data_IF_696447198908
#
_entry.id   IF_696447198908
#
_cell.length_a   1.000
_cell.length_b   1.000
_cell.length_c   1.000
_cell.angle_alpha   90.00
_cell.angle_beta   90.00
_cell.angle_gamma   90.00
#
_symmetry.space_group_name_H-M   'P 1'
#
loop_
_entity.id
_entity.type
_entity.pdbx_description
1 polymer ?
#
# COMPACT_ATOMS: atom_id res chain seq x y z
N UNK A 1 -39.09 37.19 -4.87
CA UNK A 1 -38.04 37.21 -6.14
C UNK A 1 -37.10 36.23 -6.51
N UNK A 2 -37.62 35.36 -7.45
CA UNK A 2 -36.28 34.50 -7.55
C UNK A 2 -35.19 34.46 -7.96
N UNK A 3 -34.27 34.11 -7.85
CA UNK A 3 -33.00 34.10 -8.02
C UNK A 3 -33.30 33.07 -9.22
N UNK A 4 -32.89 33.61 -10.44
CA UNK A 4 -32.50 32.81 -11.72
C UNK A 4 -31.54 32.10 -11.91
N UNK A 5 -31.85 31.17 -11.80
CA UNK A 5 -30.27 30.23 -12.27
C UNK A 5 -29.64 30.61 -13.73
N UNK A 6 -28.97 31.72 -13.83
CA UNK A 6 -28.24 31.84 -15.46
C UNK A 6 -27.58 30.29 -15.76
N UNK A 7 -28.34 30.05 -16.46
CA UNK A 7 -27.74 28.68 -17.55
C UNK A 7 -26.02 28.99 -18.18
N UNK A 8 -25.33 28.30 -17.35
CA UNK A 8 -24.37 28.45 -18.20
C UNK A 8 -24.51 27.89 -19.69
N UNK A 9 -25.14 28.89 -20.70
CA UNK A 9 -24.88 28.05 -21.82
C UNK A 9 -23.56 28.37 -22.75
N UNK A 10 -23.00 26.97 -23.31
CA UNK A 10 -21.81 26.50 -23.62
C UNK A 10 -20.55 26.30 -23.13
N UNK A 11 -20.67 25.39 -22.48
CA UNK A 11 -19.93 24.62 -21.48
C UNK A 11 -19.50 23.33 -22.21
N UNK A 12 -18.10 23.59 -23.09
CA UNK A 12 -17.84 22.27 -24.13
C UNK A 12 -17.02 21.14 -22.78
N UNK A 13 -17.05 20.14 -22.90
CA UNK A 13 -16.77 18.56 -21.86
C UNK A 13 -15.44 18.92 -22.58
N UNK A 14 -14.33 18.74 -22.15
CA UNK A 14 -12.65 18.32 -22.43
C UNK A 14 -11.81 17.25 -21.99
N UNK A 15 -12.57 15.99 -22.44
CA UNK A 15 -12.10 14.99 -21.81
C UNK A 15 -10.88 14.46 -22.10
N UNK A 16 -10.02 14.06 -20.78
CA UNK A 16 -8.20 14.09 -20.80
C UNK A 16 -7.81 13.28 -22.17
N UNK A 17 -7.06 13.16 -22.58
CA UNK A 17 -6.38 11.93 -23.62
C UNK A 17 -5.80 10.81 -23.37
N UNK A 18 -6.69 9.68 -23.20
CA UNK A 18 -6.67 8.35 -22.31
C UNK A 18 -5.43 7.69 -22.36
N UNK A 19 -4.40 7.73 -23.57
CA UNK A 19 -3.48 7.61 -24.21
C UNK A 19 -2.20 7.85 -23.60
N UNK A 20 -2.13 9.60 -23.35
CA UNK A 20 -1.19 10.24 -22.79
C UNK A 20 -1.47 10.40 -21.10
N UNK A 21 -2.45 10.67 -20.81
CA UNK A 21 -2.59 10.21 -19.13
C UNK A 21 -2.19 9.39 -18.89
N UNK A 22 -2.98 8.27 -19.54
CA UNK A 22 -2.29 6.53 -18.40
C UNK A 22 -0.46 6.83 -18.75
N UNK A 23 0.17 7.19 -19.48
CA UNK A 23 1.52 7.08 -19.88
C UNK A 23 2.14 7.94 -18.33
N UNK A 24 1.33 9.41 -18.28
CA UNK A 24 2.03 10.12 -17.16
C UNK A 24 1.34 9.27 -16.07
N UNK A 25 0.73 8.60 -15.70
CA UNK A 25 -0.10 7.87 -14.63
C UNK A 25 0.76 6.88 -14.05
N UNK A 26 1.18 6.11 -14.92
CA UNK A 26 2.20 4.74 -14.70
C UNK A 26 3.60 5.11 -14.42
N UNK A 27 3.70 6.14 -14.67
CA UNK A 27 5.38 7.03 -13.89
C UNK A 27 5.12 7.43 -12.64
N UNK A 28 3.99 7.63 -12.12
CA UNK A 28 4.25 8.28 -10.80
C UNK A 28 4.77 7.77 -9.53
N UNK A 29 6.00 6.65 -9.60
CA UNK A 29 7.11 6.84 -9.17
C UNK A 29 6.81 5.81 -7.66
N UNK A 30 5.89 4.24 -7.83
CA UNK A 30 5.52 3.39 -7.56
C UNK A 30 6.69 2.27 -7.48
N UNK A 31 7.33 1.84 -6.54
CA UNK A 31 8.37 0.19 -6.59
C UNK A 31 6.89 -0.78 -6.07
N UNK A 32 7.87 -1.97 -6.67
CA UNK A 32 6.63 -3.31 -6.33
C UNK A 32 6.16 -3.09 -5.25
N UNK A 33 6.94 -2.74 -4.50
CA UNK A 33 6.60 -3.46 -2.68
C UNK A 33 5.34 -2.25 -2.17
N UNK A 34 5.64 -1.55 -3.12
CA UNK A 34 4.69 -0.06 -2.68
C UNK A 34 3.50 -0.20 -2.85
N UNK A 35 3.26 -0.35 -4.45
CA UNK A 35 2.54 -0.95 -5.09
C UNK A 35 1.74 -2.09 -4.43
N UNK A 36 1.73 -2.78 -3.93
CA UNK A 36 1.50 -4.38 -3.62
C UNK A 36 0.54 -3.77 -2.01
N UNK A 37 1.58 -2.87 -1.49
CA UNK A 37 1.06 -2.12 -0.05
C UNK A 37 -0.37 -1.10 -0.45
N UNK A 38 0.11 -0.24 -1.53
CA UNK A 38 -1.25 0.34 -1.57
C UNK A 38 -2.55 -0.52 -2.00
N UNK A 39 -2.28 -1.88 -2.59
CA UNK A 39 -3.55 -2.84 -2.81
C UNK A 39 -3.69 -3.56 -1.36
N UNK A 40 -2.94 -3.53 -0.49
CA UNK A 40 -3.37 -4.30 0.71
C UNK A 40 -3.81 -2.91 1.83
N UNK A 41 -3.85 -1.88 1.44
CA UNK A 41 -4.63 -0.56 2.23
C UNK A 41 -5.90 -0.58 1.44
N UNK A 42 -6.15 -0.63 0.59
CA UNK A 42 -7.62 -0.95 0.62
C UNK A 42 -8.46 -2.06 0.55
N UNK A 43 -7.61 -3.31 1.14
CA UNK A 43 -8.41 -4.85 1.44
C UNK A 43 -8.65 -4.23 3.03
N UNK A 44 -7.53 -3.45 3.93
CA UNK A 44 -7.86 -3.27 4.88
C UNK A 44 -8.91 -2.45 5.28
N UNK A 45 -9.14 -1.01 4.37
CA UNK A 45 -10.34 -0.28 4.38
C UNK A 45 -11.48 -1.11 4.13
N UNK A 46 -11.46 -2.62 3.10
CA UNK A 46 -12.76 -3.03 3.05
C UNK A 46 -13.09 -4.28 4.02
N UNK A 47 -12.39 -4.36 5.20
CA UNK A 47 -12.27 -4.97 6.23
C UNK A 47 -11.75 -6.34 5.98
N UNK A 48 -11.13 -6.63 5.46
CA UNK A 48 -10.53 -8.06 4.83
C UNK A 48 -9.69 -8.03 6.47
N UNK A 49 -9.93 -9.40 6.33
CA UNK A 49 -8.79 -10.08 7.71
C UNK A 49 -7.94 -11.07 7.21
N UNK A 50 -7.60 -11.62 5.79
CA UNK A 50 -6.62 -12.31 5.05
C UNK A 50 -6.72 -11.58 3.59
N UNK A 51 -5.16 -11.56 3.49
CA UNK A 51 -5.07 -11.32 1.60
C UNK A 51 -3.88 -12.30 1.44
N UNK A 52 -4.34 -12.71 0.35
CA UNK A 52 -3.05 -13.35 -0.42
C UNK A 52 -2.77 -13.22 -1.47
N UNK A 53 -1.32 -13.08 -1.63
CA UNK A 53 -0.60 -12.52 -2.81
C UNK A 53 0.15 -13.63 -3.64
N UNK A 54 -0.47 -14.24 -4.47
CA UNK A 54 0.85 -14.83 -5.67
C UNK A 54 1.13 -14.24 -6.46
N UNK A 55 2.57 -14.55 -6.50
CA UNK A 55 3.46 -14.08 -7.62
C UNK A 55 4.07 -15.45 -8.75
N UNK A 56 3.62 -15.33 -9.72
CA UNK A 56 3.75 -16.28 -10.39
C UNK A 56 4.84 -16.37 -11.64
N UNK A 57 6.10 -16.73 -12.02
CA UNK A 57 6.87 -16.87 -12.85
C UNK A 57 6.63 -18.07 -14.30
N UNK A 58 6.30 -17.26 -15.28
CA UNK A 58 5.93 -18.25 -16.67
C UNK A 58 6.19 -17.26 -17.72
N UNK A 59 7.26 -16.67 -18.02
CA UNK A 59 7.22 -15.99 -18.71
C UNK A 59 6.73 -15.08 -19.28
N UNK A 60 5.94 -14.48 -20.20
CA UNK A 60 5.25 -13.23 -20.73
C UNK A 60 3.43 -13.59 -19.84
N UNK A 61 3.65 -15.03 -19.30
CA UNK A 61 2.27 -15.70 -18.63
C UNK A 61 2.88 -15.00 -17.00
N UNK A 62 3.61 -14.82 -16.69
CA UNK A 62 3.77 -14.32 -15.00
C UNK A 62 2.94 -13.33 -14.78
N UNK A 63 2.57 -13.59 -13.79
CA UNK A 63 1.43 -12.87 -13.04
C UNK A 63 1.45 -12.16 -11.53
N UNK A 64 1.20 -11.26 -11.15
CA UNK A 64 0.87 -11.12 -9.65
C UNK A 64 -0.87 -11.18 -9.64
N UNK A 65 -1.15 -12.24 -8.67
CA UNK A 65 -2.59 -12.04 -8.04
C UNK A 65 -2.72 -11.11 -6.17
N UNK A 66 -3.66 -10.75 -5.67
CA UNK A 66 -3.84 -9.90 -5.02
C UNK A 66 -5.46 -10.51 -4.05
N UNK A 67 -5.73 -11.18 -3.92
CA UNK A 67 -6.94 -11.55 -3.38
C UNK A 67 -7.11 -11.12 -1.73
N UNK A 68 -8.47 -10.81 -1.18
CA UNK A 68 -8.60 -10.61 -0.10
C UNK A 68 -10.45 -11.10 -0.04
N UNK A 69 -10.49 -11.04 1.27
CA UNK A 69 -11.73 -11.81 1.87
C UNK A 69 -12.45 -10.38 2.55
N UNK A 70 -12.41 -9.16 2.01
CA UNK A 70 -12.98 -8.16 2.73
C UNK A 70 -14.82 -8.34 2.18
N UNK A 71 -15.31 -7.01 2.13
CA UNK A 71 -16.78 -6.98 1.73
C UNK A 71 -17.20 -6.96 0.29
N UNK A 72 -15.83 -7.08 -0.23
CA UNK A 72 -16.49 -6.71 -2.00
C UNK A 72 -16.91 -5.42 -2.49
N UNK A 73 -17.32 -5.70 -3.70
CA UNK A 73 -17.83 -4.63 -4.22
C UNK A 73 -19.10 -5.09 -5.33
N UNK A 74 -20.06 -4.82 -5.51
CA UNK A 74 -21.04 -4.82 -6.35
C UNK A 74 -20.68 -4.15 -7.80
N UNK A 75 -21.04 -4.57 -9.21
CA UNK A 75 -20.66 -4.30 -10.37
C UNK A 75 -20.76 -3.23 -10.79
N UNK A 76 -21.46 -2.29 -10.04
CA UNK A 76 -21.26 -1.00 -10.11
C UNK A 76 -20.15 0.10 -9.05
N UNK A 77 -20.39 -0.32 -8.16
CA UNK A 77 -19.04 -0.16 -7.38
C UNK A 77 -18.02 -0.37 -7.49
N UNK A 78 -17.51 -1.33 -8.68
CA UNK A 78 -16.46 -1.82 -9.19
C UNK A 78 -15.98 -0.99 -10.29
N UNK A 79 -17.09 -1.00 -10.73
CA UNK A 79 -16.96 0.34 -12.63
C UNK A 79 -16.95 1.16 -11.84
N UNK A 80 -16.99 2.07 -10.84
CA UNK A 80 -16.64 3.21 -10.43
C UNK A 80 -15.05 3.33 -9.84
N UNK A 81 -15.07 2.12 -8.73
CA UNK A 81 -13.66 2.11 -8.72
C UNK A 81 -13.06 1.80 -9.81
N UNK A 82 -13.10 1.33 -10.53
CA UNK A 82 -12.18 1.67 -11.94
C UNK A 82 -11.97 3.15 -12.56
N UNK A 83 -12.88 3.56 -12.32
CA UNK A 83 -12.93 5.24 -12.70
C UNK A 83 -11.52 5.92 -12.50
N UNK A 84 -10.64 6.37 -13.48
CA UNK A 84 -9.89 7.38 -13.05
C UNK A 84 -10.41 8.66 -12.24
N UNK A 85 -9.73 9.26 -11.07
CA UNK A 85 -11.00 10.06 -10.37
C UNK A 85 -12.11 10.51 -9.79
N UNK A 86 -12.20 8.72 -9.45
CA UNK A 86 -13.57 8.23 -8.72
C UNK A 86 -14.05 8.89 -7.60
N UNK A 87 -15.37 9.13 -7.80
CA UNK A 87 -15.76 9.57 -6.31
C UNK A 87 -15.95 9.12 -5.12
N UNK A 88 -14.90 9.43 -4.47
CA UNK A 88 -14.68 8.33 -3.49
C UNK A 88 -15.49 9.69 -2.42
N UNK A 89 -16.35 9.74 -1.41
CA UNK A 89 -15.97 10.24 -0.03
C UNK A 89 -15.19 9.15 1.11
N UNK A 90 -14.12 10.32 1.50
CA UNK A 90 -13.32 9.30 2.22
C UNK A 90 -13.97 9.49 3.83
N UNK A 91 -13.61 8.33 4.29
CA UNK A 91 -14.00 8.54 6.05
C UNK A 91 -11.92 9.16 6.65
N UNK A 92 -12.68 9.78 7.56
CA UNK A 92 -11.26 9.92 8.38
C UNK A 92 -10.28 9.02 8.67
N UNK A 93 -10.54 7.90 8.39
CA UNK A 93 -9.58 6.67 9.06
C UNK A 93 -8.82 5.87 7.81
N UNK A 94 -9.41 6.37 6.58
CA UNK A 94 -8.71 6.01 5.67
C UNK A 94 -7.69 5.50 5.18
N UNK A 95 -7.29 4.69 4.69
CA UNK A 95 -5.72 4.61 4.38
C UNK A 95 -5.15 5.10 2.84
N UNK A 96 -6.20 5.26 2.18
CA UNK A 96 -6.18 5.89 0.93
C UNK A 96 -6.80 7.53 0.50
N UNK A 97 -6.46 8.26 0.17
CA UNK A 97 -7.21 9.48 0.02
C UNK A 97 -7.55 10.46 -1.09
N UNK A 98 -6.65 9.65 -2.80
CA UNK A 98 -7.04 10.20 -3.82
C UNK A 98 -7.96 9.38 -5.10
N UNK A 99 -8.14 8.18 -4.57
CA UNK A 99 -8.67 7.32 -5.36
C UNK A 99 -8.24 7.27 -6.83
N UNK A 100 -6.60 6.95 -6.47
CA UNK A 100 -6.03 6.71 -7.73
C UNK A 100 -5.25 5.61 -7.28
N UNK A 101 -4.90 5.23 -6.07
CA UNK A 101 -4.00 4.10 -5.96
C UNK A 101 -4.12 2.74 -6.26
N UNK A 102 -5.78 2.16 -6.52
CA UNK A 102 -5.69 1.22 -7.07
C UNK A 102 -4.64 0.59 -8.46
N UNK A 103 -5.48 1.85 -9.15
CA UNK A 103 -5.38 2.08 -10.78
C UNK A 103 -3.90 2.63 -11.19
N UNK A 104 -3.18 3.11 -10.18
CA UNK A 104 -1.73 3.89 -10.71
C UNK A 104 -0.63 3.11 -10.37
N UNK A 105 -1.27 1.98 -8.58
CA UNK A 105 -0.52 1.09 -8.12
C UNK A 105 -0.27 0.04 -9.38
N UNK A 106 -1.44 -0.80 -9.70
CA UNK A 106 -1.47 -1.50 -10.66
C UNK A 106 -0.96 -1.54 -12.46
N UNK A 107 -1.34 -0.19 -12.75
CA UNK A 107 -0.75 0.29 -14.07
C UNK A 107 0.87 0.94 -14.17
N UNK A 108 1.65 1.03 -12.79
CA UNK A 108 2.92 1.31 -12.60
C UNK A 108 3.55 -0.07 -12.43
N UNK A 109 2.91 -0.94 -12.71
CA UNK A 109 3.73 -2.11 -12.84
C UNK A 109 3.30 -3.55 -14.24
N UNK A 110 2.42 -3.44 -14.23
CA UNK A 110 1.96 -4.26 -15.25
C UNK A 110 1.14 -3.38 -16.71
N UNK A 111 1.14 -3.84 -17.78
CA UNK A 111 0.29 -3.33 -18.53
C UNK A 111 -1.20 -3.96 -18.74
N UNK A 112 -1.55 -4.50 -18.10
CA UNK A 112 -2.96 -5.23 -17.87
C UNK A 112 -3.46 -5.32 -16.31
N UNK A 113 -4.39 -5.18 -16.30
CA UNK A 113 -4.65 -5.78 -14.93
C UNK A 113 -6.31 -5.76 -14.49
N UNK A 114 -6.42 -6.91 -14.01
CA UNK A 114 -7.82 -6.91 -13.30
C UNK A 114 -8.68 -7.41 -12.45
N UNK A 115 -9.38 -6.67 -12.19
CA UNK A 115 -10.27 -6.48 -11.03
C UNK A 115 -11.49 -7.70 -10.72
N UNK A 116 -11.51 -8.76 -10.32
CA UNK A 116 -13.00 -9.02 -9.91
C UNK A 116 -13.82 -9.17 -8.63
N UNK A 117 -14.43 -8.95 -7.91
CA UNK A 117 -15.36 -8.96 -6.68
C UNK A 117 -16.92 -9.60 -6.53
N UNK A 118 -16.97 -9.78 -5.20
CA UNK A 118 -18.30 -10.68 -4.92
C UNK A 118 -18.41 -10.10 -3.48
N UNK A 119 -19.86 -9.53 -3.47
CA UNK A 119 -20.43 -9.07 -2.73
C UNK A 119 -21.33 -10.04 -1.51
N UNK A 120 -21.73 -11.42 -1.85
CA UNK A 120 -22.40 -12.19 -1.31
C UNK A 120 -22.32 -13.98 -1.64
N UNK A 121 -22.08 -14.86 -0.54
CA UNK A 121 -22.04 -16.11 -1.14
C UNK A 121 -23.09 -16.22 -1.47
N UNK A 122 -24.16 -15.92 -1.48
CA UNK A 122 -25.89 -16.36 -1.90
C UNK A 122 -25.91 -16.94 -3.55
N UNK A 123 -25.42 -15.73 -3.83
CA UNK A 123 -25.13 -15.62 -5.48
C UNK A 123 -23.92 -16.50 -5.75
N UNK A 124 -23.59 -16.56 -6.90
CA UNK A 124 -21.74 -16.73 -7.71
C UNK A 124 -22.23 -15.65 -8.89
N UNK A 125 -22.18 -14.58 -8.44
CA UNK A 125 -22.74 -13.04 -9.38
C UNK A 125 -20.81 -12.67 -8.88
N UNK A 126 -20.17 -12.91 -9.41
CA UNK A 126 -18.62 -12.32 -10.16
C UNK A 126 -18.53 -11.47 -10.92
N UNK A 127 -18.49 -9.70 -10.53
CA UNK A 127 -18.15 -8.87 -11.30
C UNK A 127 -16.78 -8.82 -11.75
N UNK A 128 -16.87 -8.54 -12.77
CA UNK A 128 -14.52 -8.15 -13.10
C UNK A 128 -15.10 -7.18 -14.41
N UNK A 129 -13.63 -6.46 -14.17
CA UNK A 129 -13.02 -5.58 -15.43
C UNK A 129 -11.80 -5.84 -15.50
N UNK A 130 -11.52 -5.36 -16.69
CA UNK A 130 -9.93 -5.15 -17.22
C UNK A 130 -9.93 -3.56 -17.89
N UNK A 131 -8.36 -3.25 -16.99
CA UNK A 131 -7.71 -2.34 -18.29
C UNK A 131 -6.39 -2.78 -18.81
N UNK A 132 -6.65 -2.54 -20.13
CA UNK A 132 -5.96 -3.14 -21.01
C UNK A 132 -4.87 -1.70 -21.71
N UNK A 133 -3.96 -1.65 -21.77
CA UNK A 133 -2.88 -0.57 -21.91
C UNK A 133 -3.03 -0.61 -23.84
N UNK A 134 -2.48 -1.78 -24.36
CA UNK A 134 -2.51 -1.78 -25.64
C UNK A 134 -4.35 -1.45 -26.43
N UNK A 135 -5.53 -1.95 -25.52
CA UNK A 135 -6.58 -1.45 -26.12
C UNK A 135 -6.86 0.23 -26.03
N UNK A 136 -6.25 0.62 -24.95
CA UNK A 136 -6.41 1.98 -24.64
C UNK A 136 -5.14 2.92 -25.93
N UNK A 137 -4.07 2.22 -26.07
CA UNK A 137 -3.41 3.05 -26.72
C UNK A 137 -3.90 2.89 -28.35
N UNK A 138 -4.64 2.02 -28.92
CA UNK A 138 -5.45 1.76 -29.87
C UNK A 138 -6.58 2.52 -30.11
N UNK A 139 -7.65 2.75 -29.18
CA UNK A 139 -9.06 3.55 -29.00
C UNK A 139 -8.69 5.00 -28.83
N UNK A 140 -7.91 5.54 -27.75
CA UNK A 140 -7.70 6.46 -27.33
C UNK A 140 -8.83 6.71 -25.94
N UNK A 141 -9.79 5.82 -25.85
CA UNK A 141 -10.65 6.02 -24.62
C UNK A 141 -10.71 5.30 -23.56
N UNK A 142 -11.23 6.07 -22.54
CA UNK A 142 -11.48 5.47 -21.18
C UNK A 142 -12.61 4.21 -20.74
N UNK A 143 -12.07 3.28 -21.35
CA UNK A 143 -12.80 2.06 -21.36
C UNK A 143 -12.13 0.72 -20.31
N UNK A 144 -13.12 0.19 -19.65
CA UNK A 144 -12.88 -0.95 -19.08
C UNK A 144 -13.74 -2.41 -19.87
N UNK A 145 -13.00 -3.19 -20.14
CA UNK A 145 -13.22 -4.51 -20.66
C UNK A 145 -13.49 -5.80 -19.59
N UNK A 146 -14.90 -6.04 -19.90
CA UNK A 146 -14.59 -7.71 -19.79
C UNK A 146 -13.53 -8.90 -20.23
N UNK A 147 -12.95 -9.56 -18.59
CA UNK A 147 -11.98 -10.38 -19.30
C UNK A 147 -12.65 -11.44 -19.55
N UNK A 148 -11.51 -12.20 -21.06
CA UNK A 148 -12.17 -13.16 -21.79
C UNK A 148 -11.33 -14.51 -22.00
N UNK A 149 -10.21 -14.46 -20.93
CA UNK A 149 -9.64 -15.57 -21.45
C UNK A 149 -9.93 -16.39 -20.46
N UNK A 150 -10.03 -17.97 -20.43
CA UNK A 150 -10.75 -18.77 -19.33
C UNK A 150 -9.69 -19.13 -18.07
N UNK A 151 -8.27 -18.49 -18.48
CA UNK A 151 -7.24 -19.21 -17.75
C UNK A 151 -7.35 -17.50 -16.59
N UNK A 152 -7.63 -16.63 -17.68
CA UNK A 152 -7.83 -15.47 -16.85
C UNK A 152 -8.99 -15.18 -15.44
N UNK A 153 -9.99 -15.88 -16.11
CA UNK A 153 -11.17 -15.72 -15.70
C UNK A 153 -10.77 -16.77 -14.56
N UNK A 154 -10.32 -18.13 -14.56
CA UNK A 154 -10.43 -18.61 -13.68
C UNK A 154 -9.46 -18.45 -11.85
N UNK A 155 -8.13 -17.53 -12.37
CA UNK A 155 -7.20 -16.54 -11.49
C UNK A 155 -8.29 -15.81 -10.84
N UNK A 156 -9.44 -15.53 -11.80
CA UNK A 156 -10.12 -14.33 -10.84
C UNK A 156 -10.89 -15.11 -10.01
N UNK A 157 -12.06 -16.19 -10.60
CA UNK A 157 -12.77 -16.52 -9.43
C UNK A 157 -12.75 -17.67 -8.83
N UNK A 158 -11.24 -18.27 -8.60
CA UNK A 158 -10.63 -19.28 -7.89
C UNK A 158 -11.03 -18.67 -6.20
N UNK A 159 -10.33 -17.89 -5.99
CA UNK A 159 -10.28 -16.87 -5.09
C UNK A 159 -12.05 -17.14 -3.86
N UNK A 160 -12.72 -16.54 -4.99
CA UNK A 160 -14.16 -15.90 -4.78
C UNK A 160 -14.92 -16.96 -4.87
N UNK A 161 -14.68 -17.92 -5.18
CA UNK A 161 -15.63 -19.46 -5.12
C UNK A 161 -16.30 -19.56 -4.06
N UNK A 162 -15.82 -19.81 -2.82
CA UNK A 162 -16.24 -19.97 -1.62
C UNK A 162 -16.46 -18.38 -0.47
N UNK A 163 -15.82 -17.30 -1.35
CA UNK A 163 -15.89 -16.55 -0.06
C UNK A 163 -16.04 -15.07 -1.06
N UNK A 164 -16.88 -14.53 0.03
CA UNK A 164 -16.45 -12.65 -0.49
C UNK A 164 -15.70 -11.74 -0.58
N UNK A 165 -15.29 -10.89 -1.08
CA UNK A 165 -13.93 -10.17 -1.40
C UNK A 165 -13.37 -10.04 -2.89
N UNK A 166 -12.22 -9.26 -2.91
CA UNK A 166 -11.97 -8.73 -4.16
C UNK A 166 -10.61 -9.78 -4.83
N UNK A 167 -10.31 -9.71 -6.38
CA UNK A 167 -9.05 -10.11 -6.60
C UNK A 167 -8.79 -8.75 -7.37
N UNK A 168 -7.53 -8.50 -7.61
CA UNK A 168 -6.68 -7.77 -8.74
C UNK A 168 -5.55 -8.65 -9.02
N UNK A 169 -5.62 -9.13 -10.16
CA UNK A 169 -4.85 -9.96 -11.06
C UNK A 169 -4.19 -8.83 -12.18
N UNK A 170 -2.65 -8.77 -12.03
CA UNK A 170 -1.54 -7.89 -13.04
C UNK A 170 -1.04 -8.91 -13.99
N UNK A 171 -1.25 -8.83 -15.25
CA UNK A 171 -0.48 -9.17 -15.82
C UNK A 171 0.48 -8.27 -17.18
N UNK A 172 1.64 -9.13 -17.73
CA UNK A 172 2.19 -8.51 -19.08
C UNK A 172 2.74 -7.67 -17.86
N UNK A 173 3.72 -8.09 -16.60
CA UNK A 173 4.86 -7.60 -15.59
C UNK A 173 5.78 -6.58 -16.10
N UNK A 174 5.34 -5.78 -17.62
CA UNK A 174 6.38 -5.09 -17.96
C UNK A 174 7.67 -4.60 -17.38
N UNK A 175 7.46 -3.91 -16.15
CA UNK A 175 8.29 -3.11 -15.27
C UNK A 175 8.92 -3.78 -13.97
N UNK A 176 8.32 -5.15 -13.99
CA UNK A 176 9.06 -6.30 -13.05
C UNK A 176 10.36 -7.26 -13.98
N UNK A 177 9.61 -7.53 -14.78
CA UNK A 177 10.60 -8.47 -15.38
C UNK A 177 11.34 -7.93 -17.03
N UNK A 178 10.72 -6.62 -17.39
CA UNK A 178 11.83 -6.36 -18.81
C UNK A 178 11.07 -6.81 -19.78
N UNK A 179 10.54 -6.33 -20.81
CA UNK A 179 10.31 -7.18 -21.90
C UNK A 179 11.34 -7.76 -22.80
N UNK A 180 12.70 -7.60 -22.81
CA UNK A 180 13.80 -7.73 -23.50
C UNK A 180 14.50 -9.49 -23.06
N UNK A 181 14.22 -9.74 -21.63
CA UNK A 181 14.60 -11.06 -21.10
C UNK A 181 12.96 -11.66 -19.90
N UNK A 182 11.82 -11.64 -19.97
CA UNK A 182 11.27 -12.07 -19.55
C UNK A 182 11.38 -13.34 -19.21
N UNK A 183 12.15 -14.09 -19.99
CA UNK A 183 12.19 -15.53 -19.69
C UNK A 183 13.63 -15.73 -19.23
N UNK A 184 14.28 -17.09 -18.60
CA UNK A 184 15.14 -18.14 -18.03
C UNK A 184 15.69 -17.13 -16.44
N UNK A 185 16.46 -18.21 -16.26
CA UNK A 185 16.88 -18.36 -14.92
C UNK A 185 17.22 -16.93 -14.09
N UNK A 186 17.77 -16.01 -14.64
CA UNK A 186 18.03 -14.40 -14.18
C UNK A 186 16.83 -13.79 -13.58
N UNK A 187 15.80 -13.68 -14.72
CA UNK A 187 14.31 -13.45 -14.81
C UNK A 187 13.71 -14.08 -13.17
N UNK A 188 13.77 -15.15 -13.19
CA UNK A 188 13.08 -16.07 -12.37
C UNK A 188 13.78 -14.95 -10.59
N UNK A 189 15.05 -15.21 -10.86
CA UNK A 189 15.91 -14.92 -9.88
C UNK A 189 15.57 -13.81 -9.31
N UNK A 190 15.62 -12.76 -10.38
CA UNK A 190 15.09 -11.26 -10.10
C UNK A 190 13.68 -11.40 -9.48
N UNK A 191 12.74 -11.87 -9.72
CA UNK A 191 11.54 -11.82 -9.39
C UNK A 191 11.59 -12.49 -7.89
N UNK A 192 12.10 -13.55 -7.47
CA UNK A 192 12.47 -14.05 -6.31
C UNK A 192 12.66 -13.38 -5.44
N UNK A 193 13.83 -12.66 -5.52
CA UNK A 193 14.47 -11.37 -4.74
C UNK A 193 13.68 -10.49 -4.26
N UNK A 194 13.11 -10.53 -5.22
CA UNK A 194 11.36 -9.17 -5.57
C UNK A 194 10.83 -9.56 -4.16
N UNK A 195 10.00 -10.71 -4.67
CA UNK A 195 9.39 -11.53 -2.93
C UNK A 195 10.27 -11.71 -2.09
N UNK A 196 11.32 -12.06 -1.64
CA UNK A 196 11.92 -11.70 -0.31
C UNK A 196 11.79 -10.33 0.37
N UNK A 197 12.27 -9.34 -0.59
CA UNK A 197 12.08 -8.10 -0.49
C UNK A 197 10.38 -7.18 0.33
N UNK A 198 9.56 -8.22 -0.99
CA UNK A 198 8.52 -7.14 -0.47
C UNK A 198 7.82 -8.03 0.68
N UNK A 199 8.16 -9.58 1.30
CA UNK A 199 7.85 -10.25 2.61
C UNK A 199 8.30 -9.15 3.76
N UNK A 200 9.94 -8.89 3.57
CA UNK A 200 10.72 -8.08 4.65
C UNK A 200 9.82 -6.75 4.59
N UNK A 201 9.70 -5.83 3.73
CA UNK A 201 8.66 -4.87 3.22
C UNK A 201 7.32 -4.64 3.96
N UNK A 202 6.49 -5.75 3.77
CA UNK A 202 5.18 -5.58 4.50
C UNK A 202 5.17 -6.27 5.76
N UNK A 203 6.13 -6.95 5.81
CA UNK A 203 6.00 -7.32 7.40
C UNK A 203 6.42 -6.57 8.28
N UNK A 204 7.02 -5.56 8.08
CA UNK A 204 7.63 -4.32 8.19
C UNK A 204 6.53 -3.03 8.34
N UNK A 205 5.92 -2.66 7.09
CA UNK A 205 4.60 -1.86 7.28
C UNK A 205 3.60 -2.22 7.96
N UNK A 206 3.22 -3.33 8.00
CA UNK A 206 1.70 -3.63 8.55
C UNK A 206 1.93 -4.41 9.65
N UNK A 207 3.39 -4.45 10.41
CA UNK A 207 3.77 -5.21 11.79
C UNK A 207 2.53 -5.25 12.72
N UNK A 208 1.76 -4.22 12.53
CA UNK A 208 0.88 -4.07 14.00
C UNK A 208 -0.30 -4.73 13.99
N UNK A 209 -0.92 -4.47 12.32
CA UNK A 209 -1.78 -5.45 12.01
C UNK A 209 -2.04 -6.93 12.22
N UNK A 210 -0.63 -7.30 11.71
CA UNK A 210 -0.20 -8.90 11.67
C UNK A 210 -0.09 -8.91 13.43
N UNK A 211 -0.32 -8.58 14.27
CA UNK A 211 0.69 -9.06 15.37
C UNK A 211 -1.41 -8.64 16.72
N UNK A 212 -1.95 -8.10 15.85
CA UNK A 212 -3.36 -7.92 16.53
C UNK A 212 -2.88 -6.42 17.52
N UNK A 213 -2.38 -5.48 17.01
CA UNK A 213 -1.83 -4.12 18.10
C UNK A 213 -3.10 -2.83 17.71
N UNK A 214 -3.38 -3.47 16.32
CA UNK A 214 -4.89 -2.62 15.93
C UNK A 214 -6.33 -2.34 16.68
N UNK A 215 -6.37 -1.07 16.90
CA UNK A 215 -7.94 -1.51 16.89
C UNK A 215 -9.15 -1.72 16.45
N UNK A 216 -8.66 -1.88 14.59
CA UNK A 216 -9.68 -1.73 13.71
C UNK A 216 -9.84 -3.66 13.37
N UNK A 217 -8.78 -4.30 13.26
CA UNK A 217 -8.94 -5.79 12.82
C UNK A 217 -7.76 -6.14 13.00
N UNK A 218 -7.52 -7.80 13.13
CA UNK A 218 -6.28 -8.27 12.49
C UNK A 218 -6.10 -8.25 11.41
N UNK A 219 -4.98 -8.69 10.18
CA UNK A 219 -4.54 -8.83 9.25
C UNK A 219 -3.96 -10.15 9.05
N UNK A 220 -3.74 -11.34 8.19
CA UNK A 220 -3.13 -12.25 8.12
C UNK A 220 -3.03 -11.85 6.40
N UNK A 221 -1.34 -11.87 5.79
CA UNK A 221 -1.18 -11.95 4.79
C UNK A 221 0.06 -12.88 4.33
N UNK A 222 -0.30 -13.72 3.65
CA UNK A 222 0.24 -14.83 2.78
C UNK A 222 0.72 -14.62 1.75
N UNK A 223 2.32 -14.43 1.17
CA UNK A 223 2.94 -14.39 -0.03
C UNK A 223 3.35 -15.57 -0.30
N UNK A 224 2.89 -16.41 -1.49
CA UNK A 224 3.01 -17.82 -2.46
C UNK A 224 2.93 -18.59 -1.22
N UNK A 225 1.79 -18.46 -0.70
CA UNK A 225 1.35 -19.30 0.74
C UNK A 225 2.22 -19.38 1.91
N UNK A 226 3.52 -18.79 2.02
CA UNK A 226 4.04 -18.32 3.54
C UNK A 226 3.43 -17.41 4.09
N UNK A 227 2.75 -17.26 5.20
CA UNK A 227 2.20 -16.61 6.21
C UNK A 227 3.56 -15.69 6.25
N UNK A 228 3.36 -14.50 6.52
CA UNK A 228 4.15 -13.26 6.86
C UNK A 228 4.33 -13.11 8.35
N UNK A 229 5.85 -12.82 8.28
CA UNK A 229 6.44 -12.56 10.04
C UNK A 229 6.10 -10.70 10.21
N UNK A 230 5.60 -10.91 11.17
CA UNK A 230 5.37 -9.22 11.96
C UNK A 230 7.45 -8.89 11.97
N UNK A 231 7.54 -7.96 11.35
CA UNK A 231 9.11 -7.21 11.77
C UNK A 231 8.44 -5.75 12.84
N UNK A 232 8.88 -5.81 14.07
CA UNK A 232 8.82 -4.71 15.15
C UNK A 232 10.09 -3.87 15.12
N UNK A 233 10.23 -2.81 15.01
CA UNK A 233 11.86 -2.07 15.10
C UNK A 233 11.62 -1.68 15.98
N UNK A 234 11.03 -1.94 17.24
CA UNK A 234 11.15 -1.34 19.01
C UNK A 234 11.94 -2.46 20.01
N UNK A 235 12.24 -3.87 18.98
CA UNK A 235 12.01 -5.10 20.08
C UNK A 235 11.96 -5.25 21.28
N UNK A 236 10.48 -4.96 21.50
CA UNK A 236 9.65 -5.02 22.98
C UNK A 236 10.13 -6.24 23.74
N UNK A 237 10.09 -7.20 23.01
CA UNK A 237 10.56 -8.95 23.27
C UNK A 237 11.55 -8.80 23.96
N UNK A 238 12.87 -8.07 23.71
CA UNK A 238 14.04 -7.87 24.61
C UNK A 238 13.71 -7.43 25.67
N UNK A 239 14.67 -8.14 26.84
CA UNK A 239 13.99 -7.75 28.44
C UNK A 239 15.00 -6.46 28.83
N UNK A 240 16.07 -5.65 27.91
CA UNK A 240 16.73 -4.91 28.45
C UNK A 240 16.42 -3.19 27.12
N UNK A 241 15.10 -3.60 26.43
CA UNK A 241 14.39 -2.35 25.63
C UNK A 241 14.19 -1.89 27.25
N UNK A 242 14.21 -0.17 26.55
CA UNK A 242 13.72 0.74 27.23
C UNK A 242 12.85 1.65 26.99
N UNK A 243 11.83 1.65 27.30
CA UNK A 243 10.11 2.64 27.26
C UNK A 243 10.78 3.54 27.63
N UNK A 244 10.86 4.93 27.29
CA UNK A 244 10.65 5.82 27.77
C UNK A 244 9.30 6.27 27.89
N UNK A 245 8.94 7.74 28.29
CA UNK A 245 7.63 8.31 29.05
C UNK A 245 7.16 8.91 27.43
N UNK A 246 5.87 9.03 27.10
CA UNK A 246 5.15 8.76 25.83
C UNK A 246 5.35 10.55 26.06
N UNK A 247 5.62 11.56 24.79
CA UNK A 247 4.76 12.30 24.72
C UNK A 247 4.22 12.92 23.75
N UNK A 248 2.94 13.82 23.99
CA UNK A 248 1.52 14.11 23.62
C UNK A 248 1.82 15.43 23.22
N UNK A 249 1.75 15.49 21.66
CA UNK A 249 1.61 17.13 21.53
C UNK A 249 0.64 17.31 20.42
N UNK A 250 0.00 18.40 20.92
CA UNK A 250 -1.14 19.27 20.27
C UNK A 250 -0.73 19.45 19.06
N UNK A 251 -1.40 19.25 17.34
CA UNK A 251 -0.84 20.28 16.38
C UNK A 251 -1.90 20.75 15.75
N UNK A 252 -1.83 22.15 15.20
CA UNK A 252 -3.17 23.13 14.74
C UNK A 252 -1.99 23.10 13.44
N UNK A 253 -2.67 23.01 12.35
CA UNK A 253 -2.85 23.28 10.84
C UNK A 253 -3.81 23.62 10.52
N UNK A 254 -4.06 24.82 9.55
CA UNK A 254 -5.04 25.30 8.71
C UNK A 254 -6.48 25.32 9.18
N UNK A 255 -6.55 25.05 10.34
CA UNK A 255 -8.00 25.14 11.52
C UNK A 255 -8.11 24.01 11.21
N UNK A 256 -7.32 22.86 11.18
CA UNK A 256 -7.79 21.74 12.20
C UNK A 256 -6.31 21.31 12.88
N UNK A 257 -7.22 20.63 13.88
CA UNK A 257 -6.26 20.59 15.22
C UNK A 257 -6.35 18.52 14.98
N UNK A 258 -5.01 17.90 15.42
CA UNK A 258 -4.57 16.62 15.70
C UNK A 258 -4.22 16.13 16.88
N UNK A 259 -3.69 15.35 17.38
CA UNK A 259 -3.01 14.29 18.70
C UNK A 259 -2.03 13.84 18.00
N UNK A 260 -0.78 14.14 18.17
CA UNK A 260 0.54 13.34 17.94
C UNK A 260 0.85 12.25 19.03
N UNK A 261 1.53 10.95 19.03
CA UNK A 261 2.34 10.81 20.10
C UNK A 261 3.46 10.02 19.80
N UNK A 262 4.27 10.18 20.18
CA UNK A 262 5.70 10.05 20.40
C UNK A 262 5.77 9.09 21.51
N UNK A 263 6.16 7.83 21.05
CA UNK A 263 6.88 6.83 22.12
C UNK A 263 8.49 6.43 21.78
N UNK A 264 9.30 6.96 22.54
CA UNK A 264 10.54 7.00 22.58
C UNK A 264 11.04 5.35 22.85
N UNK A 265 12.01 4.94 22.10
CA UNK A 265 12.75 3.79 22.59
C UNK A 265 13.79 3.77 22.54
N UNK A 266 14.94 2.96 23.73
CA UNK A 266 16.14 2.89 23.16
C UNK A 266 16.46 0.95 23.23
N UNK A 267 17.13 0.31 22.55
CA UNK A 267 17.40 -0.61 22.11
C UNK A 267 18.79 -1.21 22.87
N UNK A 268 18.75 -2.48 23.20
CA UNK A 268 20.17 -3.00 23.40
C UNK A 268 21.26 -3.01 22.71
N UNK A 269 21.97 -2.97 23.49
CA UNK A 269 23.84 -3.21 22.83
C UNK A 269 23.80 -4.89 22.31
N UNK A 270 24.40 -5.06 21.25
CA UNK A 270 24.57 -6.32 20.71
C UNK A 270 24.51 -7.82 21.84
N UNK A 271 25.43 -7.66 22.79
CA UNK A 271 25.97 -7.88 23.88
C UNK A 271 24.74 -8.34 24.83
N UNK A 272 23.68 -7.38 25.04
CA UNK A 272 22.48 -7.64 25.67
C UNK A 272 21.32 -7.94 24.93
N UNK A 273 20.94 -8.17 24.07
CA UNK A 273 20.23 -8.92 23.17
C UNK A 273 20.31 -10.53 23.60
N UNK A 274 19.26 -10.95 23.51
CA UNK A 274 19.04 -12.44 23.62
C UNK A 274 19.72 -13.50 23.05
N UNK A 275 19.50 -13.36 21.82
CA UNK A 275 20.63 -13.74 20.67
C UNK A 275 21.63 -13.50 19.51
N UNK A 276 22.34 -13.30 19.01
CA UNK A 276 23.07 -12.74 17.73
C UNK A 276 21.91 -12.77 16.81
N UNK A 277 21.13 -14.19 16.45
CA UNK A 277 20.10 -14.06 15.05
C UNK A 277 19.03 -12.86 15.70
N UNK A 278 18.81 -12.58 17.17
CA UNK A 278 17.84 -12.09 17.39
C UNK A 278 18.29 -10.13 16.88
N UNK A 279 19.55 -10.06 17.37
CA UNK A 279 20.12 -8.82 17.16
C UNK A 279 19.98 -8.78 15.73
N UNK A 280 20.35 -9.26 14.56
CA UNK A 280 20.28 -9.06 12.68
C UNK A 280 19.08 -9.28 13.11
N UNK A 281 17.71 -9.91 13.35
CA UNK A 281 16.63 -9.57 12.89
C UNK A 281 16.12 -8.18 13.04
N UNK A 282 16.42 -7.60 14.29
CA UNK A 282 16.17 -6.15 15.23
C UNK A 282 16.73 -5.05 14.18
N UNK A 283 17.94 -5.09 13.21
CA UNK A 283 18.80 -4.49 12.49
C UNK A 283 17.31 -4.04 11.15
N UNK A 284 16.51 -4.82 10.97
CA UNK A 284 15.37 -4.82 9.89
C UNK A 284 16.46 -4.57 8.11
N UNK A 285 15.28 -4.69 7.26
CA UNK A 285 15.83 -4.71 6.11
C UNK A 285 16.88 -3.80 5.35
N UNK A 286 17.19 -2.40 6.26
CA UNK A 286 18.16 -1.42 5.50
C UNK A 286 19.01 -1.21 6.10
N UNK A 287 19.56 -2.32 7.38
CA UNK A 287 20.76 -2.50 8.45
C UNK A 287 20.04 -1.48 9.78
N UNK A 288 20.69 -1.61 10.89
CA UNK A 288 21.13 -0.95 12.06
C UNK A 288 21.26 0.45 11.67
N UNK A 289 22.11 1.13 11.16
CA UNK A 289 22.24 2.82 11.21
C UNK A 289 21.10 3.47 10.11
N UNK A 290 20.58 2.64 9.57
CA UNK A 290 19.38 3.24 8.39
C UNK A 290 18.00 3.27 9.12
N UNK A 291 17.85 2.21 10.61
CA UNK A 291 16.63 2.12 11.27
C UNK A 291 17.11 3.04 12.14
N UNK A 292 17.76 3.98 12.81
CA UNK A 292 17.68 4.94 13.91
C UNK A 292 16.81 5.91 13.37
N UNK A 293 16.03 6.29 14.76
CA UNK A 293 14.91 7.87 14.47
C UNK A 293 13.52 7.14 14.46
N UNK A 294 12.84 8.30 13.26
CA UNK A 294 11.77 8.12 13.39
C UNK A 294 10.90 7.22 12.59
N UNK A 295 9.66 6.15 13.29
CA UNK A 295 9.36 5.52 13.03
C UNK A 295 7.26 5.77 12.69
N UNK A 296 6.76 6.21 11.85
CA UNK A 296 6.23 7.48 11.55
C UNK A 296 4.77 6.28 11.26
N UNK A 297 4.26 6.50 11.53
CA UNK A 297 2.73 5.81 11.56
C UNK A 297 1.39 6.54 11.33
N UNK A 298 0.86 6.24 9.95
CA UNK A 298 -0.62 7.11 9.81
C UNK A 298 -1.77 5.88 10.34
N UNK A 299 -2.81 6.34 10.59
CA UNK A 299 -3.70 4.99 11.12
C UNK A 299 -3.30 3.64 11.76
N UNK A 300 -2.14 3.62 12.15
CA UNK A 300 -1.33 1.93 12.62
C UNK A 300 -0.67 1.42 11.35
N UNK A 301 -0.24 2.45 9.89
CA UNK A 301 0.40 1.69 8.98
C UNK A 301 1.55 2.68 8.97
N UNK A 302 2.63 1.80 9.13
CA UNK A 302 3.74 2.78 8.76
C UNK A 302 4.19 3.17 7.63
N UNK A 303 4.50 4.22 7.41
CA UNK A 303 4.77 5.59 6.20
C UNK A 303 6.11 6.01 6.34
N UNK A 304 7.21 5.27 7.25
CA UNK A 304 8.47 6.03 7.23
C UNK A 304 9.11 5.12 8.46
N UNK A 305 10.28 4.16 7.95
CA UNK A 305 11.20 3.22 8.89
C UNK A 305 12.54 4.19 8.80
N UNK A 306 12.65 4.38 10.36
CA UNK A 306 14.04 5.31 11.08
C UNK A 306 13.80 6.36 10.09
N UNK A 307 15.42 6.88 10.05
CA UNK A 307 15.74 8.63 9.71
C UNK A 307 15.14 9.42 10.86
N UNK A 308 15.62 10.50 11.00
CA UNK A 308 15.96 11.79 11.76
C UNK A 308 15.21 13.22 10.95
N UNK A 309 14.49 12.74 9.98
CA UNK A 309 13.92 13.93 9.18
C UNK A 309 14.83 15.47 9.19
N UNK A 310 15.43 15.14 8.94
CA UNK A 310 16.64 16.63 8.94
C UNK A 310 16.92 17.62 10.69
N UNK A 311 15.95 16.30 11.77
CA UNK A 311 16.70 17.12 12.91
C UNK A 311 17.66 16.92 13.10
N UNK A 312 18.65 15.47 12.91
CA UNK A 312 20.14 15.11 13.23
C UNK A 312 20.60 14.50 11.88
N UNK A 313 21.56 14.33 11.93
CA UNK A 313 22.87 13.12 11.04
C UNK A 313 22.43 11.93 11.68
N UNK A 314 22.51 10.80 11.12
CA UNK A 314 22.80 9.75 11.75
C UNK A 314 24.33 9.66 12.55
N UNK A 315 24.29 9.08 13.18
CA UNK A 315 25.47 8.76 14.03
C UNK A 315 25.27 7.18 14.84
N UNK A 316 26.19 6.85 15.37
CA UNK A 316 26.43 5.42 15.98
C UNK A 316 26.08 5.34 17.39
N UNK A 317 26.41 6.43 17.97
CA UNK A 317 25.37 6.82 19.66
C UNK A 317 24.03 6.79 19.35
N UNK A 318 23.37 7.21 18.25
CA UNK A 318 22.14 7.01 18.05
C UNK A 318 21.68 6.15 17.60
N UNK A 319 22.38 5.29 17.44
CA UNK A 319 21.81 3.91 16.27
C UNK A 319 20.74 2.84 17.07
N UNK A 320 21.10 3.14 18.68
CA UNK A 320 19.75 2.36 19.59
C UNK A 320 18.23 3.02 19.74
N UNK A 321 18.47 4.21 19.46
CA UNK A 321 17.30 4.98 19.33
C UNK A 321 16.55 4.81 18.39
N UNK A 322 14.75 3.98 18.72
CA UNK A 322 13.72 4.20 17.92
C UNK A 322 12.49 5.18 18.67
N UNK A 323 11.75 6.22 17.53
CA UNK A 323 11.21 6.81 18.01
C UNK A 323 9.50 6.80 16.77
N UNK A 324 8.30 5.74 17.94
CA UNK A 324 7.35 5.77 17.57
C UNK A 324 6.74 7.09 17.26
N UNK A 325 6.45 7.43 15.99
CA UNK A 325 5.76 8.83 16.01
C UNK A 325 3.80 8.07 15.38
N UNK A 326 2.71 8.30 15.89
CA UNK A 326 1.82 7.92 15.65
C UNK A 326 1.14 9.60 15.26
N UNK A 327 0.01 9.67 14.10
CA UNK A 327 -0.78 10.38 14.30
C UNK A 327 -1.95 10.17 13.28
N UNK A 328 -2.97 11.20 13.65
CA UNK A 328 -4.39 10.78 13.05
C UNK A 328 -4.77 11.14 11.15
N UNK A 329 -4.88 10.69 10.21
CA UNK A 329 -5.02 10.94 8.91
C UNK A 329 -5.79 12.54 8.56
N UNK A 330 -6.16 13.00 9.75
CA UNK A 330 -6.81 13.92 9.53
C UNK A 330 -5.62 15.26 9.71
N UNK A 331 -4.44 14.80 9.45
CA UNK A 331 -3.28 15.77 9.49
C UNK A 331 -2.33 15.17 8.79
N UNK A 332 -3.01 15.14 7.38
CA UNK A 332 -1.56 14.58 6.38
C UNK A 332 -1.51 15.66 5.61
N UNK A 333 -2.44 16.62 5.74
CA UNK A 333 -1.74 17.81 5.12
C UNK A 333 -0.99 18.88 5.58
N UNK A 334 -0.66 18.83 6.59
CA UNK A 334 0.74 18.80 7.59
C UNK A 334 1.89 18.19 7.72
N UNK A 335 1.14 17.02 7.34
CA UNK A 335 2.92 15.62 7.22
C UNK A 335 3.17 16.05 5.29
N UNK A 336 2.50 16.37 4.64
CA UNK A 336 2.34 16.69 3.06
C UNK A 336 2.58 15.04 2.45
N UNK A 337 1.94 14.45 2.97
CA UNK A 337 2.09 13.14 2.37
C UNK A 337 1.80 12.80 0.98
N UNK A 338 2.15 12.38 0.26
CA UNK A 338 1.83 12.32 -1.58
C UNK A 338 1.47 10.92 -1.40
N UNK A 339 0.54 10.84 -3.11
CA UNK A 339 -0.21 9.80 -3.24
C UNK A 339 0.44 8.55 -3.18
N UNK A 340 1.87 8.21 -3.50
CA UNK A 340 2.10 7.15 -3.10
C UNK A 340 2.75 6.85 -1.55
N UNK A 341 2.41 7.51 -0.52
CA UNK A 341 2.97 7.69 0.82
C UNK A 341 4.45 7.55 0.57
N UNK A 342 4.82 7.84 -0.15
CA UNK A 342 6.69 7.68 0.12
C UNK A 342 7.29 8.61 0.48
N UNK A 343 7.18 9.80 0.65
CA UNK A 343 7.87 10.99 1.53
C UNK A 343 6.78 11.47 2.81
N UNK A 344 7.17 11.51 3.90
CA UNK A 344 6.58 12.40 5.12
C UNK A 344 7.68 13.49 5.56
N UNK A 345 7.00 14.59 5.41
CA UNK A 345 7.91 15.89 5.82
C UNK A 345 7.53 16.20 7.36
N UNK A 346 8.28 16.02 8.22
CA UNK A 346 7.71 16.53 9.67
C UNK A 346 7.70 18.15 9.87
N UNK A 347 6.48 18.61 10.31
CA UNK A 347 5.59 19.39 10.59
C UNK A 347 6.65 20.49 11.17
N UNK A 348 7.44 22.16 11.38
CA UNK A 348 8.50 22.50 11.79
C UNK A 348 8.03 22.70 13.59
N UNK A 349 6.90 22.62 13.97
CA UNK A 349 6.88 22.59 15.12
C UNK A 349 6.92 21.16 15.99
N UNK A 350 7.10 20.35 15.19
CA UNK A 350 7.92 19.16 15.31
C UNK A 350 9.23 19.13 15.84
N UNK A 351 10.00 19.49 15.09
CA UNK A 351 11.65 20.27 14.65
C UNK A 351 12.41 20.15 15.65
N UNK A 352 11.62 21.87 16.65
CA UNK A 352 12.12 22.20 17.35
C UNK A 352 12.11 21.71 18.57
N UNK A 353 11.69 21.02 18.91
CA UNK A 353 11.35 19.54 19.76
C UNK A 353 12.25 18.33 20.31
#
# INVERSE_FOLDING_TARGET
MMVSDTKMEDAQEVIPNARRLIKSLRDIGYDFSTAIADLIDNSIEAGASRVDILVEFDGDSSFVRIADNGKGMSSDELKEAMRYGSERIYNEDDLGKFGLGLKTASMSQCQSFSVASRISNETKNIAAFCWDLSHIEKTNKWEILPPKKKEILALLHDPLDEHIGTVVLWERLDRILGFKHPYGESARKKLISMCRELEDYLGMVFHKFLVNETAKQNLDIYLNWNKLKPWDPFARTEPETKELSPIKVKLNHEGVSGKILLQPYILPTKEEFSSSDAFKRASGPANWNQQQGFYIYRADRMIQSGGWCGIRTRDEHTKLSRIELNFSPILDNAFKINVAKMRVQLPAQLKMR
#
